data_IF_846638862211
#
_entry.id   IF_846638862211
#
_cell.length_a   1.000
_cell.length_b   1.000
_cell.length_c   1.000
_cell.angle_alpha   90.00
_cell.angle_beta   90.00
_cell.angle_gamma   90.00
#
_symmetry.space_group_name_H-M   'P 1'
#
loop_
_entity.id
_entity.type
_entity.pdbx_description
1 polymer ?
#
# COMPACT_ATOMS: atom_id res chain seq x y z
N UNK A 1 -22.72 -8.46 -8.88
CA UNK A 1 -23.69 -8.67 -8.12
C UNK A 1 -23.36 -7.95 -6.55
N UNK A 2 -22.36 -7.81 -6.16
CA UNK A 2 -21.96 -7.36 -4.87
C UNK A 2 -21.73 -6.06 -4.51
N UNK A 3 -21.03 -5.48 -5.61
CA UNK A 3 -20.72 -3.89 -5.79
C UNK A 3 -22.26 -2.62 -5.51
N UNK A 4 -23.62 -3.72 -6.40
CA UNK A 4 -24.83 -3.01 -6.42
C UNK A 4 -24.92 -3.17 -4.98
N UNK A 5 -25.00 -4.33 -4.00
CA UNK A 5 -25.70 -4.25 -2.62
C UNK A 5 -24.69 -3.26 -1.92
N UNK A 6 -23.76 -3.36 -1.99
CA UNK A 6 -22.60 -2.54 -1.25
C UNK A 6 -23.43 -0.86 -1.22
N UNK A 7 -23.40 -0.49 -2.48
CA UNK A 7 -24.14 0.59 -2.93
C UNK A 7 -25.46 0.79 -2.49
N UNK A 8 -26.25 0.34 -2.70
CA UNK A 8 -27.94 0.05 -1.83
C UNK A 8 -27.88 0.21 -0.48
N UNK A 9 -27.20 -0.52 0.11
CA UNK A 9 -27.11 -1.08 1.38
C UNK A 9 -26.38 0.07 2.27
N UNK A 10 -25.91 1.27 1.15
CA UNK A 10 -24.88 2.50 2.11
C UNK A 10 -23.71 2.17 2.59
N UNK A 11 -22.63 1.29 2.29
CA UNK A 11 -21.56 1.01 2.75
C UNK A 11 -20.41 1.77 1.93
N UNK A 12 -20.65 1.56 0.80
CA UNK A 12 -19.68 2.36 -0.58
C UNK A 12 -20.72 3.55 -0.89
N UNK A 13 -19.82 4.59 -1.52
CA UNK A 13 -20.09 5.56 -2.73
C UNK A 13 -19.42 5.38 -3.58
N UNK A 14 -19.79 5.48 -5.05
CA UNK A 14 -18.50 5.21 -5.96
C UNK A 14 -18.57 6.89 -6.72
N UNK A 15 -17.10 7.13 -6.35
CA UNK A 15 -16.91 8.44 -6.86
C UNK A 15 -16.40 8.51 -8.09
N UNK A 16 -15.94 7.85 -8.69
CA UNK A 16 -15.13 7.93 -10.27
C UNK A 16 -15.23 5.74 -10.39
N UNK A 17 -14.88 5.78 -11.47
CA UNK A 17 -14.72 4.40 -12.01
C UNK A 17 -13.00 3.68 -11.11
N UNK A 18 -13.43 2.54 -10.43
CA UNK A 18 -12.43 2.05 -9.73
C UNK A 18 -12.07 2.97 -8.13
N UNK A 19 -12.80 3.77 -7.75
CA UNK A 19 -12.43 4.59 -6.71
C UNK A 19 -14.34 4.67 -6.33
N UNK A 20 -13.93 4.64 -4.84
CA UNK A 20 -15.09 4.17 -3.91
C UNK A 20 -14.75 5.05 -2.69
N UNK A 21 -15.83 5.52 -1.90
CA UNK A 21 -15.71 6.11 -0.81
C UNK A 21 -16.29 5.36 0.28
N UNK A 22 -15.60 4.43 1.48
CA UNK A 22 -16.31 3.84 2.44
C UNK A 22 -17.23 4.89 2.95
N UNK A 23 -18.54 4.95 3.29
CA UNK A 23 -19.55 4.95 4.56
C UNK A 23 -19.64 4.75 5.62
N UNK A 24 -20.02 5.17 6.72
CA UNK A 24 -20.00 5.13 7.56
C UNK A 24 -19.95 3.22 8.39
N UNK A 25 -20.78 2.77 7.73
CA UNK A 25 -21.29 1.27 7.62
C UNK A 25 -20.08 0.45 7.20
N UNK A 26 -19.74 0.67 5.76
CA UNK A 26 -18.56 0.13 5.21
C UNK A 26 -17.50 0.50 6.01
N UNK A 27 -16.90 1.23 6.58
CA UNK A 27 -15.42 1.95 7.54
C UNK A 27 -15.49 0.79 8.68
N UNK A 28 -16.94 0.67 9.24
CA UNK A 28 -16.59 -0.18 10.34
C UNK A 28 -16.66 -1.31 10.16
N UNK A 29 -16.89 -1.96 8.38
CA UNK A 29 -16.85 -3.27 8.17
C UNK A 29 -15.34 -3.57 7.77
N UNK A 30 -14.54 -2.45 7.18
CA UNK A 30 -12.84 -2.64 6.40
C UNK A 30 -12.32 -2.52 8.00
N UNK A 31 -13.08 -1.68 9.06
CA UNK A 31 -11.33 -1.80 10.06
C UNK A 31 -11.74 -3.30 10.74
N UNK A 32 -12.55 -3.86 10.73
CA UNK A 32 -13.03 -5.34 11.64
C UNK A 32 -11.94 -5.99 10.73
N UNK A 33 -12.22 -6.23 9.28
CA UNK A 33 -11.08 -6.80 8.80
C UNK A 33 -10.23 -6.53 9.04
N UNK A 34 -9.69 -5.41 8.63
CA UNK A 34 -8.16 -5.19 8.91
C UNK A 34 -7.62 -5.49 10.37
N UNK A 35 -8.26 -5.53 11.14
CA UNK A 35 -7.81 -5.77 13.15
C UNK A 35 -7.93 -7.41 13.21
N UNK A 36 -8.64 -8.21 12.63
CA UNK A 36 -8.11 -9.55 12.06
C UNK A 36 -6.92 -10.06 11.25
N UNK A 37 -6.68 -9.21 10.04
CA UNK A 37 -5.57 -9.03 9.29
C UNK A 37 -4.45 -8.85 10.47
N UNK A 38 -4.51 -8.00 10.56
CA UNK A 38 -3.68 -7.40 11.83
C UNK A 38 -3.11 -8.40 12.76
N UNK A 39 -4.25 -8.92 13.38
CA UNK A 39 -4.19 -9.60 14.51
C UNK A 39 -3.22 -11.27 14.01
N UNK A 40 -3.74 -11.83 13.31
CA UNK A 40 -3.05 -12.72 12.52
C UNK A 40 -1.64 -12.70 11.99
N UNK A 41 -1.08 -11.60 11.32
CA UNK A 41 0.04 -11.30 11.33
C UNK A 41 1.07 -11.20 12.67
N UNK A 42 0.38 -9.87 13.35
CA UNK A 42 1.29 -9.87 14.73
C UNK A 42 1.21 -11.02 15.52
N UNK A 43 0.75 -11.83 15.80
CA UNK A 43 0.40 -13.25 16.02
C UNK A 43 1.62 -14.30 15.32
N UNK A 44 1.82 -14.47 14.18
CA UNK A 44 2.93 -14.76 13.00
C UNK A 44 4.23 -14.24 13.26
N UNK A 45 4.28 -12.93 14.45
CA UNK A 45 5.88 -12.58 14.43
C UNK A 45 6.20 -10.97 13.26
N UNK A 46 4.81 -10.50 12.65
CA UNK A 46 4.93 -9.41 11.99
C UNK A 46 5.11 -8.10 12.87
N UNK A 47 5.43 -7.14 12.19
CA UNK A 47 6.08 -5.93 12.78
C UNK A 47 5.20 -4.96 11.62
N UNK A 48 4.11 -4.72 11.97
CA UNK A 48 2.90 -3.40 11.31
C UNK A 48 4.33 -2.28 11.07
N UNK A 49 4.08 -1.94 9.84
CA UNK A 49 4.91 -0.11 9.46
C UNK A 49 4.09 0.23 8.54
N UNK A 50 4.25 1.55 8.30
CA UNK A 50 2.95 2.28 7.35
C UNK A 50 4.29 3.22 6.13
N UNK A 51 4.22 2.67 5.20
CA UNK A 51 4.72 3.20 3.91
C UNK A 51 4.63 4.04 3.70
N UNK A 52 4.85 5.43 2.88
CA UNK A 52 4.18 6.53 1.85
C UNK A 52 4.23 6.11 0.82
N UNK A 53 2.43 6.41 0.58
CA UNK A 53 1.86 5.97 -0.90
C UNK A 53 2.97 6.63 -1.83
N UNK A 54 4.04 8.01 -1.96
CA UNK A 54 3.91 8.65 -2.83
C UNK A 54 5.34 7.71 -2.58
N UNK A 55 6.08 7.51 -3.41
CA UNK A 55 7.66 6.87 -4.08
C UNK A 55 8.20 7.51 -4.68
N UNK A 56 9.82 7.96 -4.47
CA UNK A 56 10.82 8.41 -5.54
C UNK A 56 11.07 7.35 -6.70
N UNK A 57 10.73 8.27 -7.83
CA UNK A 57 11.27 7.41 -9.55
C UNK A 57 12.82 6.52 -8.91
N UNK A 58 13.43 6.82 -8.44
CA UNK A 58 14.75 6.33 -8.12
C UNK A 58 14.81 5.17 -7.66
N UNK A 59 14.37 4.78 -6.74
CA UNK A 59 13.79 3.63 -6.04
C UNK A 59 13.28 2.55 -7.13
N UNK A 60 12.59 3.03 -8.35
CA UNK A 60 11.83 1.67 -9.31
C UNK A 60 13.01 1.86 -10.38
N UNK A 61 13.76 2.72 -10.62
CA UNK A 61 14.46 2.56 -12.01
C UNK A 61 16.05 1.75 -11.14
N UNK A 62 16.24 1.75 -10.34
CA UNK A 62 17.03 0.58 -9.57
C UNK A 62 16.70 -0.68 -9.56
N UNK A 63 15.10 -0.92 -10.06
CA UNK A 63 14.81 -2.34 -10.04
C UNK A 63 14.46 -2.54 -11.35
N UNK A 64 14.56 -1.49 -12.30
CA UNK A 64 13.92 -1.38 -13.78
C UNK A 64 12.26 -1.25 -13.80
N UNK A 65 11.60 -1.33 -13.26
CA UNK A 65 10.17 -1.25 -12.96
C UNK A 65 9.68 0.13 -12.76
N UNK A 66 10.55 1.42 -13.14
CA UNK A 66 9.71 2.21 -13.43
C UNK A 66 9.78 2.50 -14.57
N UNK A 67 10.28 1.18 -15.93
CA UNK A 67 9.47 1.50 -17.10
C UNK A 67 9.03 0.49 -17.42
N UNK A 68 8.87 -0.74 -17.14
CA UNK A 68 8.14 -1.93 -17.20
C UNK A 68 6.73 -2.43 -16.68
N UNK A 69 6.54 -1.53 -15.29
CA UNK A 69 5.40 -1.45 -15.11
C UNK A 69 3.98 -0.92 -15.84
N UNK A 70 3.44 -1.19 -16.17
CA UNK A 70 2.36 -0.64 -16.76
C UNK A 70 1.45 0.21 -16.47
N UNK A 71 1.00 -0.42 -14.93
CA UNK A 71 0.00 0.19 -14.01
C UNK A 71 0.49 1.42 -13.15
N UNK A 72 1.34 1.74 -13.66
CA UNK A 72 2.47 2.45 -12.21
C UNK A 72 1.31 4.15 -12.66
N UNK A 73 1.18 4.68 -11.82
CA UNK A 73 0.63 6.38 -12.04
C UNK A 73 1.97 6.62 -10.97
N UNK A 74 2.25 8.11 -12.47
CA UNK A 74 3.64 8.61 -12.43
C UNK A 74 3.12 10.15 -12.01
N UNK A 75 3.66 10.67 -11.25
CA UNK A 75 3.55 12.04 -11.13
C UNK A 75 4.83 12.97 -10.72
N UNK A 76 4.66 14.29 -11.63
CA UNK A 76 5.35 15.23 -12.06
C UNK A 76 5.25 16.83 -11.09
N UNK A 77 6.87 16.84 -10.02
CA UNK A 77 6.45 17.64 -8.81
C UNK A 77 6.59 19.04 -9.87
N UNK A 78 6.06 20.16 -8.98
CA UNK A 78 6.24 21.52 -9.47
C UNK A 78 8.04 21.79 -10.04
N UNK A 79 8.38 21.50 -9.05
CA UNK A 79 10.12 21.46 -8.76
C UNK A 79 11.06 20.66 -10.38
N UNK A 80 10.02 19.93 -10.82
CA UNK A 80 10.45 18.80 -11.69
C UNK A 80 11.06 17.00 -11.50
N UNK A 81 10.95 17.05 -10.21
CA UNK A 81 11.03 15.49 -9.39
C UNK A 81 9.60 14.73 -10.16
N UNK A 82 10.49 13.30 -10.38
CA UNK A 82 9.21 12.23 -10.66
C UNK A 82 9.02 11.36 -9.54
N UNK A 83 7.75 10.95 -9.19
CA UNK A 83 7.41 10.19 -8.25
C UNK A 83 6.46 9.57 -9.01
N UNK A 84 5.78 7.88 -8.11
CA UNK A 84 4.86 7.37 -8.13
C UNK A 84 3.80 7.14 -7.06
N UNK A 85 2.61 7.09 -7.50
CA UNK A 85 1.77 6.19 -6.43
C UNK A 85 2.00 4.86 -6.18
N UNK A 86 2.63 3.92 -5.31
CA UNK A 86 2.30 3.08 -5.02
C UNK A 86 1.86 1.75 -5.06
N UNK A 87 1.46 0.86 -6.37
CA UNK A 87 0.58 -0.14 -6.40
C UNK A 87 1.37 -1.11 -5.13
N UNK A 88 2.52 -1.56 -4.90
CA UNK A 88 3.12 -2.03 -3.97
C UNK A 88 4.48 -1.69 -3.43
N UNK A 89 4.86 -2.19 -2.54
CA UNK A 89 6.27 -1.25 -1.47
C UNK A 89 7.75 -2.25 -2.04
N UNK A 90 8.09 -3.29 -2.79
CA UNK A 90 9.01 -4.41 -2.55
C UNK A 90 10.47 -2.79 -2.91
N UNK A 91 10.18 -2.02 -3.56
CA UNK A 91 11.16 -0.90 -4.03
C UNK A 91 11.31 -0.18 -2.82
N UNK A 92 10.52 0.10 -1.94
CA UNK A 92 10.38 1.18 -1.31
C UNK A 92 11.26 0.76 0.54
N UNK A 93 10.48 -0.67 0.95
CA UNK A 93 10.94 -1.53 1.59
C UNK A 93 12.25 -2.03 1.89
N UNK A 94 13.03 -2.21 0.54
CA UNK A 94 14.39 -2.52 0.74
C UNK A 94 15.46 -1.48 0.72
N UNK A 95 15.45 -0.08 0.73
CA UNK A 95 16.39 0.92 1.23
C UNK A 95 15.86 0.82 2.68
N UNK A 96 14.78 1.01 2.64
CA UNK A 96 14.35 1.21 4.31
C UNK A 96 15.01 -0.25 5.17
N UNK A 97 15.11 -1.65 5.09
CA UNK A 97 15.96 -2.79 5.19
C UNK A 97 17.15 -2.26 5.33
N UNK A 98 18.29 -1.88 4.14
CA UNK A 98 19.32 -2.13 4.33
C UNK A 98 19.79 -1.13 5.38
N UNK A 99 19.51 0.21 5.73
CA UNK A 99 19.91 1.30 6.88
C UNK A 99 19.43 0.62 8.57
N UNK A 100 18.80 -0.67 8.69
CA UNK A 100 18.50 -1.38 9.73
C UNK A 100 18.92 -2.72 10.31
N UNK A 101 18.81 -3.25 8.50
CA UNK A 101 19.57 -4.50 8.49
C UNK A 101 20.64 -4.78 8.35
N UNK A 102 21.77 -5.21 9.39
CA UNK A 102 23.36 -5.15 9.12
C UNK A 102 24.21 -6.08 9.03
N UNK A 103 23.62 -7.35 10.41
CA UNK A 103 23.72 -8.84 10.49
C UNK A 103 23.08 -9.79 10.30
N UNK A 104 23.70 -10.77 9.86
CA UNK A 104 22.74 -11.94 9.64
C UNK A 104 21.52 -12.16 11.23
N UNK A 105 22.20 -11.70 12.78
CA UNK A 105 21.54 -11.99 13.72
C UNK A 105 20.11 -10.90 13.97
N UNK A 106 20.16 -9.47 12.95
CA UNK A 106 18.94 -9.28 12.71
C UNK A 106 17.95 -9.49 12.13
N UNK A 107 17.94 -11.28 11.63
CA UNK A 107 17.31 -11.92 11.05
C UNK A 107 16.70 -13.01 11.67
N UNK A 108 15.44 -13.56 11.45
CA UNK A 108 14.55 -13.10 10.49
C UNK A 108 13.78 -12.14 10.79
N UNK A 109 13.52 -10.61 10.03
CA UNK A 109 12.05 -9.84 10.30
C UNK A 109 11.62 -10.04 9.43
N UNK A 110 10.16 -9.38 9.72
CA UNK A 110 8.93 -9.96 8.89
C UNK A 110 8.04 -8.81 9.38
N UNK A 111 8.10 -7.83 8.32
CA UNK A 111 7.11 -6.20 8.26
C UNK A 111 6.18 -6.49 7.42
N UNK A 112 5.34 -5.44 7.84
CA UNK A 112 4.07 -5.40 6.92
C UNK A 112 3.27 -3.99 6.86
N UNK A 113 2.43 -4.15 6.19
CA UNK A 113 1.05 -2.77 6.23
C UNK A 113 0.31 -3.16 5.83
N UNK A 114 -0.95 -2.28 6.14
CA UNK A 114 -2.50 -1.92 5.73
C UNK A 114 -2.12 -0.69 5.11
N UNK A 115 -2.13 -0.58 4.26
CA UNK A 115 -2.33 1.02 3.24
C UNK A 115 -3.12 1.14 1.85
N UNK A 116 -3.56 2.05 1.54
CA UNK A 116 -4.37 2.23 0.05
C UNK A 116 -3.32 2.37 -1.10
N UNK A 117 -3.42 1.29 -2.14
CA UNK A 117 -2.61 1.52 -3.42
C UNK A 117 -3.08 1.87 -4.55
N UNK A 118 -2.70 2.51 -5.34
CA UNK A 118 -3.03 2.64 -6.79
C UNK A 118 -2.41 1.86 -7.86
N UNK A 119 -3.72 1.02 -8.76
CA UNK A 119 -3.29 0.45 -9.99
C UNK A 119 -4.08 1.00 -10.83
#
# INVERSE_FOLDING_TARGET
MNARLLIRAGFVDKLMAGVYTFLPLGLRVLKKIENIVREEMDKAGGQEILMPALQPKENWEVTGRWKSFDALFKLKTRSGADYALGPTHEETIYPLLKHYVSSYKDLPTYLYQIQTKFR
#
